data_IF_641821655057
#
_entry.id   IF_641821655057
#
_cell.length_a   1.000
_cell.length_b   1.000
_cell.length_c   1.000
_cell.angle_alpha   90.00
_cell.angle_beta   90.00
_cell.angle_gamma   90.00
#
_symmetry.space_group_name_H-M   'P 1'
#
loop_
_entity.id
_entity.type
_entity.pdbx_description
1 polymer ?
#
# COMPACT_ATOMS: atom_id res chain seq x y z
N UNK A 1 6.53 -16.41 7.61
CA UNK A 1 6.27 -16.13 6.23
C UNK A 1 6.38 -14.49 6.63
N UNK A 2 6.62 -13.74 5.51
CA UNK A 2 6.81 -12.35 6.09
C UNK A 2 6.13 -11.87 4.61
N UNK A 3 4.73 -11.07 5.01
CA UNK A 3 4.56 -10.09 3.64
C UNK A 3 5.09 -8.77 3.50
N UNK A 4 5.25 -8.79 1.82
CA UNK A 4 6.18 -8.06 1.56
C UNK A 4 5.63 -6.66 1.11
N UNK A 5 4.09 -6.30 1.00
CA UNK A 5 3.17 -5.00 1.57
C UNK A 5 3.57 -4.67 2.71
N UNK A 6 2.98 -4.98 3.80
CA UNK A 6 2.78 -4.49 5.16
C UNK A 6 4.32 -5.16 5.90
N UNK A 7 4.81 -5.87 5.63
CA UNK A 7 6.22 -6.23 6.73
C UNK A 7 5.51 -7.22 7.89
N UNK A 8 3.97 -7.48 7.91
CA UNK A 8 3.88 -8.01 8.76
C UNK A 8 4.65 -9.96 8.89
N UNK A 9 5.12 -10.38 9.65
CA UNK A 9 5.54 -11.55 10.20
C UNK A 9 4.39 -12.77 11.01
N UNK A 10 4.08 -13.81 9.96
CA UNK A 10 3.10 -14.94 10.76
C UNK A 10 4.21 -15.96 12.17
N UNK A 11 3.42 -16.06 12.37
CA UNK A 11 4.43 -16.24 14.13
C UNK A 11 4.73 -18.03 13.11
N UNK A 12 5.51 -18.83 14.01
CA UNK A 12 6.04 -20.58 13.26
C UNK A 12 4.57 -21.79 13.30
N UNK A 13 4.67 -21.66 11.96
CA UNK A 13 3.48 -22.85 12.36
C UNK A 13 1.90 -21.87 11.62
N UNK A 14 1.73 -21.01 11.53
CA UNK A 14 0.76 -19.65 11.08
C UNK A 14 0.67 -19.44 9.92
N UNK A 15 -0.08 -20.09 8.96
CA UNK A 15 -0.28 -19.61 7.83
C UNK A 15 -0.54 -17.73 7.68
N UNK A 16 0.56 -17.35 6.72
CA UNK A 16 0.35 -15.92 6.48
C UNK A 16 0.00 -15.47 5.09
N UNK A 17 -0.68 -14.06 5.42
CA UNK A 17 -1.27 -13.64 4.52
C UNK A 17 -0.12 -13.19 3.42
N UNK A 18 -0.47 -13.62 2.03
CA UNK A 18 0.32 -13.82 0.61
C UNK A 18 0.52 -12.28 0.23
N UNK A 19 1.66 -11.82 -0.41
CA UNK A 19 1.84 -10.83 -0.60
C UNK A 19 1.02 -9.95 -1.54
N UNK A 20 0.72 -10.57 -2.38
CA UNK A 20 -0.42 -10.93 -3.85
C UNK A 20 -2.09 -10.18 -3.02
N UNK A 21 -2.26 -11.15 -1.57
CA UNK A 21 -3.66 -11.26 -1.23
C UNK A 21 -3.80 -9.89 -0.30
N UNK A 22 -2.71 -9.50 0.07
CA UNK A 22 -2.26 -8.69 1.49
C UNK A 22 -3.56 -7.30 1.20
N UNK A 23 -4.67 -6.99 1.83
CA UNK A 23 -5.72 -6.20 1.45
C UNK A 23 -5.52 -4.87 1.82
N UNK A 24 -3.69 -4.94 2.23
CA UNK A 24 -3.17 -3.33 2.05
C UNK A 24 -2.45 -2.52 0.68
N UNK A 25 -2.10 -3.68 0.00
CA UNK A 25 -1.79 -4.05 -1.34
C UNK A 25 -2.27 -2.47 -2.14
N UNK A 26 -3.18 -1.45 -2.25
CA UNK A 26 -3.63 -0.45 -2.33
C UNK A 26 -2.81 0.59 -2.83
N UNK A 27 -2.80 0.54 -4.04
CA UNK A 27 -1.41 1.54 -4.39
C UNK A 27 -2.00 2.97 -4.83
N UNK A 28 -1.50 4.45 -4.48
CA UNK A 28 -1.37 5.26 -5.12
C UNK A 28 -1.66 5.34 -6.83
N UNK A 29 -2.44 6.21 -7.49
CA UNK A 29 -2.79 6.14 -9.16
C UNK A 29 -1.13 6.42 -9.57
N UNK A 30 -0.29 5.68 -10.32
CA UNK A 30 0.65 6.27 -11.05
C UNK A 30 0.24 7.39 -12.19
N UNK A 31 -0.54 7.41 -12.78
CA UNK A 31 -1.15 8.82 -13.32
C UNK A 31 -0.94 9.89 -12.98
N UNK A 32 -1.42 9.65 -10.92
CA UNK A 32 -1.49 11.24 -10.46
C UNK A 32 -0.63 11.29 -9.69
N UNK A 33 0.80 10.81 -9.78
CA UNK A 33 1.98 11.16 -8.51
C UNK A 33 2.82 12.38 -9.91
N UNK A 34 3.59 12.65 -8.76
CA UNK A 34 4.16 13.69 -9.50
C UNK A 34 5.11 13.19 -11.00
N UNK A 35 5.38 14.15 -11.73
CA UNK A 35 5.92 13.96 -12.77
C UNK A 35 7.43 13.38 -13.11
N UNK A 36 8.25 13.75 -11.55
CA UNK A 36 9.52 13.44 -11.72
C UNK A 36 9.49 12.35 -10.85
N UNK A 37 8.43 11.67 -10.13
CA UNK A 37 8.11 10.34 -9.78
C UNK A 37 8.71 9.29 -10.47
N UNK A 38 9.36 8.19 -10.25
CA UNK A 38 10.11 6.91 -11.07
C UNK A 38 8.61 6.16 -11.62
N UNK A 39 7.59 5.96 -10.78
CA UNK A 39 6.68 5.27 -11.10
C UNK A 39 5.43 5.98 -11.64
N UNK A 40 5.75 7.44 -12.39
CA UNK A 40 4.99 8.11 -12.82
C UNK A 40 4.40 7.84 -14.04
N UNK A 41 2.97 7.28 -14.83
CA UNK A 41 2.74 6.96 -16.10
C UNK A 41 2.08 8.10 -16.89
N UNK A 42 2.80 8.47 -17.67
CA UNK A 42 1.51 9.42 -18.98
C UNK A 42 0.46 9.13 -19.59
N UNK A 43 -0.85 10.01 -19.41
CA UNK A 43 -1.95 10.18 -19.99
C UNK A 43 -3.11 10.24 -19.05
N UNK A 44 -4.21 10.22 -19.17
CA UNK A 44 -5.21 10.19 -18.37
C UNK A 44 -5.31 8.66 -17.57
N UNK A 45 -5.70 9.12 -16.12
CA UNK A 45 -6.37 7.24 -15.67
C UNK A 45 -7.76 7.31 -15.80
N UNK A 46 -8.13 6.07 -16.44
CA UNK A 46 -10.11 5.51 -16.81
C UNK A 46 -10.32 4.83 -16.42
N UNK A 47 -9.96 4.45 -15.06
CA UNK A 47 -10.03 3.40 -13.76
C UNK A 47 -10.84 4.22 -12.62
N UNK A 48 -12.63 4.05 -13.11
CA UNK A 48 -14.15 4.84 -12.43
C UNK A 48 -13.13 4.29 -11.07
N UNK A 49 -12.70 3.43 -10.62
CA UNK A 49 -13.04 2.51 -9.39
C UNK A 49 -11.08 2.70 -8.69
N UNK A 50 -10.19 3.14 -9.24
CA UNK A 50 -9.16 3.77 -9.19
C UNK A 50 -9.14 4.17 -7.70
N UNK A 51 -8.21 4.29 -6.60
CA UNK A 51 -7.76 4.72 -5.45
C UNK A 51 -8.12 6.86 -5.64
N UNK A 52 -7.70 7.11 -6.99
CA UNK A 52 -8.06 8.80 -7.30
C UNK A 52 -9.44 9.24 -7.29
N UNK A 53 -10.21 8.00 -7.45
CA UNK A 53 -11.47 8.87 -7.32
C UNK A 53 -12.35 8.63 -5.75
N UNK A 54 -11.74 7.75 -5.17
CA UNK A 54 -12.22 7.97 -3.99
C UNK A 54 -12.15 9.24 -2.92
N UNK A 55 -12.66 9.61 -1.85
CA UNK A 55 -12.38 10.16 -0.69
C UNK A 55 -12.02 9.39 0.61
N UNK A 56 -11.07 10.33 0.87
CA UNK A 56 -10.43 9.56 2.32
C UNK A 56 -10.95 10.10 3.65
N UNK A 57 -11.49 8.93 4.05
CA UNK A 57 -12.01 9.18 5.57
C UNK A 57 -11.44 10.10 6.67
N UNK A 58 -10.22 10.04 6.23
CA UNK A 58 -9.06 10.52 7.68
C UNK A 58 -8.91 12.49 7.04
N UNK A 59 -9.01 12.44 6.10
CA UNK A 59 -8.48 13.74 5.72
C UNK A 59 -9.64 14.58 4.97
N UNK A 60 -10.82 13.65 4.62
CA UNK A 60 -11.34 14.09 3.29
C UNK A 60 -11.10 14.53 2.50
N UNK A 61 -10.27 14.62 1.74
CA UNK A 61 -9.34 14.82 0.64
C UNK A 61 -9.61 14.01 -0.96
N UNK A 62 -10.36 14.32 -1.70
CA UNK A 62 -10.48 13.26 -3.11
C UNK A 62 -8.78 12.31 -3.27
N UNK A 63 -8.46 11.51 -4.10
CA UNK A 63 -7.41 11.02 -4.83
C UNK A 63 -6.82 9.47 -3.79
N UNK A 64 -7.27 9.47 -2.65
CA UNK A 64 -6.86 8.36 -1.89
C UNK A 64 -7.88 8.05 -1.03
N UNK A 65 -7.42 6.82 -0.56
CA UNK A 65 -8.34 6.40 1.13
C UNK A 65 -7.03 6.44 1.97
N UNK A 66 -7.46 6.45 3.13
CA UNK A 66 -6.84 6.23 4.61
C UNK A 66 -5.89 5.09 4.22
N UNK A 67 -6.10 3.85 2.93
CA UNK A 67 -4.97 2.63 3.03
C UNK A 67 -4.28 2.86 1.72
N UNK A 68 -4.41 4.12 1.15
CA UNK A 68 -3.56 4.03 0.19
C UNK A 68 -2.45 4.59 0.38
N UNK A 69 -1.43 3.19 -0.46
CA UNK A 69 -0.04 3.63 0.15
C UNK A 69 0.57 4.30 -1.13
N UNK A 70 1.65 5.11 -1.16
CA UNK A 70 2.46 6.01 -1.83
C UNK A 70 3.58 5.07 -2.57
N UNK A 71 3.57 5.65 -3.73
CA UNK A 71 4.43 4.90 -4.56
C UNK A 71 6.07 5.95 -4.15
N UNK A 72 6.58 5.17 -3.65
CA UNK A 72 7.72 5.41 -3.08
C UNK A 72 9.08 4.01 -3.42
N UNK A 73 10.12 4.37 -4.06
CA UNK A 73 11.65 3.28 -4.44
C UNK A 73 11.79 2.99 -2.94
N UNK A 74 11.51 3.36 -1.80
CA UNK A 74 11.70 2.43 -0.39
C UNK A 74 10.92 1.58 -0.48
N UNK A 75 9.87 1.40 -1.01
CA UNK A 75 9.00 0.02 -0.84
C UNK A 75 8.61 -0.56 -1.99
N UNK A 76 8.94 0.19 -3.54
CA UNK A 76 8.22 -0.52 -4.68
C UNK A 76 9.48 -0.67 -5.69
N UNK A 77 9.36 -1.58 -7.08
CA UNK A 77 10.19 -1.37 -7.64
C UNK A 77 9.44 -1.33 -8.85
N UNK A 78 9.61 -1.34 -10.27
CA UNK A 78 9.06 -1.53 -11.86
C UNK A 78 9.56 -2.70 -12.08
N UNK A 79 9.09 -3.77 -12.54
CA UNK A 79 9.28 -5.05 -12.82
C UNK A 79 9.81 -4.66 -14.42
N UNK A 80 9.98 -5.76 -14.68
CA UNK A 80 10.86 -5.89 -16.03
C UNK A 80 9.27 -5.20 -17.44
N UNK A 81 8.10 -5.71 -16.55
CA UNK A 81 7.09 -5.52 -17.95
C UNK A 81 6.60 -4.27 -17.29
N UNK A 82 7.39 -3.31 -16.41
CA UNK A 82 6.72 -2.22 -16.35
C UNK A 82 5.67 -2.09 -14.98
N UNK A 83 5.38 -3.08 -14.61
CA UNK A 83 4.66 -3.18 -13.29
C UNK A 83 4.97 -2.81 -11.93
N UNK A 84 4.63 -2.32 -10.98
CA UNK A 84 4.79 -1.43 -9.53
C UNK A 84 4.68 -2.93 -8.57
N UNK A 85 6.05 -3.71 -8.54
CA UNK A 85 5.74 -4.66 -7.35
C UNK A 85 6.17 -4.33 -6.30
N UNK A 86 5.88 -5.02 -4.78
CA UNK A 86 7.28 -4.80 -3.22
C UNK A 86 8.52 -5.29 -3.69
N UNK A 87 9.42 -4.11 -3.33
CA UNK A 87 10.76 -4.09 -3.04
C UNK A 87 11.36 -5.55 -1.61
N UNK A 88 11.92 -6.71 -1.89
CA UNK A 88 12.28 -7.08 -1.01
C UNK A 88 12.74 -7.48 0.01
N UNK A 89 13.93 -6.13 -0.18
CA UNK A 89 14.92 -5.74 0.27
C UNK A 89 14.58 -4.94 1.72
N UNK A 90 12.93 -4.74 1.51
CA UNK A 90 12.89 -3.50 2.22
C UNK A 90 11.32 -3.73 3.12
N UNK A 91 11.50 -5.22 3.24
CA UNK A 91 9.95 -5.92 4.49
C UNK A 91 10.11 -5.49 5.44
N UNK A 92 9.82 -4.11 6.18
CA UNK A 92 10.03 -3.06 7.10
C UNK A 92 8.42 -2.66 7.13
N UNK A 93 7.94 -3.15 8.20
CA UNK A 93 6.85 -2.56 9.14
C UNK A 93 6.05 -1.09 8.02
N UNK A 94 4.79 -1.01 7.52
CA UNK A 94 3.85 0.24 7.44
C UNK A 94 4.23 1.44 8.37
N UNK A 95 4.47 2.47 8.04
CA UNK A 95 4.09 3.88 8.89
C UNK A 95 3.53 4.75 8.50
N UNK A 96 3.21 5.02 8.69
CA UNK A 96 2.59 7.06 8.61
C UNK A 96 2.99 7.53 7.25
N UNK A 97 4.30 7.33 7.00
CA UNK A 97 5.02 8.03 5.67
C UNK A 97 4.92 7.04 4.48
N UNK A 98 4.13 5.88 4.52
CA UNK A 98 4.04 5.33 4.00
C UNK A 98 2.66 5.18 3.18
N UNK A 99 1.61 5.90 4.09
CA UNK A 99 0.17 6.39 3.53
C UNK A 99 0.17 7.56 2.50
N UNK A 100 -0.37 7.89 1.62
CA UNK A 100 -0.92 9.09 1.14
C UNK A 100 -1.02 10.22 1.24
N UNK A 101 -2.14 9.92 2.92
CA UNK A 101 -2.65 10.31 3.52
C UNK A 101 -1.67 11.17 4.74
N UNK A 102 -1.46 12.28 5.04
CA UNK A 102 -0.37 13.05 5.94
C UNK A 102 -1.18 12.60 7.72
N UNK A 103 -2.37 12.73 7.27
CA UNK A 103 -2.77 11.98 8.75
C UNK A 103 -3.16 10.79 9.19
N UNK A 104 -2.64 9.51 8.50
CA UNK A 104 -2.19 8.30 9.23
C UNK A 104 -0.96 8.54 10.05
N UNK A 105 -1.28 8.10 11.56
CA UNK A 105 -0.26 8.43 12.13
C UNK A 105 0.12 6.92 12.42
N UNK A 106 1.85 7.06 12.48
CA UNK A 106 2.04 5.50 12.93
C UNK A 106 1.53 4.53 13.83
N UNK A 107 0.67 5.17 14.88
CA UNK A 107 0.25 4.04 15.61
C UNK A 107 -0.77 3.25 14.95
N UNK A 108 -1.74 4.16 13.82
CA UNK A 108 -2.67 3.46 12.99
C UNK A 108 -2.38 2.96 12.10
N UNK A 109 -1.17 3.00 11.60
CA UNK A 109 -0.36 1.99 10.46
C UNK A 109 -0.16 0.90 11.32
N UNK A 110 0.05 0.79 12.50
CA UNK A 110 0.63 -0.21 13.01
C UNK A 110 -0.16 -1.49 13.29
N UNK A 111 -2.10 -0.56 13.90
CA UNK A 111 -3.40 -1.44 14.53
C UNK A 111 -3.79 -1.84 13.29
N UNK A 112 -3.82 -1.22 12.18
CA UNK A 112 -4.45 -1.66 11.11
C UNK A 112 -3.56 -2.89 9.99
N UNK A 113 -2.33 -2.96 10.21
CA UNK A 113 -1.46 -4.08 10.12
C UNK A 113 -1.95 -5.42 10.59
N UNK A 114 -2.19 -4.96 12.39
CA UNK A 114 -2.54 -6.04 13.55
C UNK A 114 -4.53 -6.87 12.69
N UNK A 115 -4.65 -5.53 12.65
CA UNK A 115 -6.37 -6.16 12.59
C UNK A 115 -6.45 -6.55 11.16
N UNK A 116 -5.77 -6.68 9.98
CA UNK A 116 -5.84 -7.43 8.88
C UNK A 116 -5.27 -8.41 9.03
N UNK A 117 -4.22 -8.60 9.61
CA UNK A 117 -3.77 -10.43 10.14
C UNK A 117 -4.60 -11.03 11.07
N UNK A 118 -5.50 -10.39 12.24
CA UNK A 118 -6.25 -11.12 12.87
C UNK A 118 -7.42 -11.39 12.27
N UNK A 119 -8.11 -10.81 11.54
CA UNK A 119 -9.09 -11.10 10.42
C UNK A 119 -9.21 -11.99 9.16
N UNK A 120 -7.58 -12.15 8.95
CA UNK A 120 -6.98 -13.48 8.25
C UNK A 120 -7.00 -14.86 8.46
N UNK A 121 -6.88 -14.92 9.74
CA UNK A 121 -6.63 -15.96 10.72
C UNK A 121 -7.74 -16.23 11.10
N UNK A 122 -9.39 -15.99 11.30
CA UNK A 122 -10.57 -16.41 11.38
C UNK A 122 -11.37 -16.80 10.39
N UNK A 123 -10.52 -16.81 8.67
CA UNK A 123 -11.33 -17.31 7.87
C UNK A 123 -9.95 -18.15 6.84
#
# INVERSE_FOLDING_TARGET
MRCLVCGFEAAPGVLGLKTRSCPLGKKQCRRLVATHNPFFLSGPCLNIYGSHMAQCDMCGLRGHTRFTLKLTTRRWRLSHQGAVVPCVAHSIPLVGDDFVCTLVPDRDAVLLVAAIHEKARDG
#
